data_IF_213021947213
#
_entry.id   IF_213021947213
#
_cell.length_a   1.000
_cell.length_b   1.000
_cell.length_c   1.000
_cell.angle_alpha   90.00
_cell.angle_beta   90.00
_cell.angle_gamma   90.00
#
_symmetry.space_group_name_H-M   'P 1'
#
loop_
_entity.id
_entity.type
_entity.pdbx_description
1 polymer ?
#
# COMPACT_ATOMS: atom_id res chain seq x y z
N UNK A 1 10.84 23.51 -7.56
CA UNK A 1 10.02 23.23 -6.39
C UNK A 1 9.73 21.89 -6.44
N UNK A 2 10.34 20.26 -5.80
CA UNK A 2 9.92 18.98 -5.28
C UNK A 2 8.79 19.03 -5.35
N UNK A 3 8.06 18.66 -6.17
CA UNK A 3 6.83 17.86 -5.77
C UNK A 3 6.75 17.35 -4.25
N UNK A 4 6.08 17.56 -3.45
CA UNK A 4 5.61 16.85 -2.86
C UNK A 4 5.05 15.35 -2.83
N UNK A 5 5.56 13.91 -1.90
CA UNK A 5 5.39 12.67 -2.56
C UNK A 5 4.02 12.66 -2.48
N UNK A 6 3.09 13.30 -1.96
CA UNK A 6 1.74 12.87 -2.01
C UNK A 6 1.17 13.87 -3.31
N UNK A 7 1.45 14.51 -4.21
CA UNK A 7 1.81 14.85 -5.26
C UNK A 7 1.79 14.03 -6.36
N UNK A 8 2.64 13.63 -6.29
CA UNK A 8 3.22 11.70 -7.05
C UNK A 8 2.13 10.43 -7.02
N UNK A 9 2.13 10.19 -5.55
CA UNK A 9 0.95 9.16 -4.80
C UNK A 9 -0.61 9.81 -5.56
N UNK A 10 -1.11 10.75 -5.66
CA UNK A 10 -2.22 11.30 -6.02
C UNK A 10 -2.25 11.44 -7.29
N UNK A 11 -1.23 11.43 -8.18
CA UNK A 11 -1.14 11.38 -10.02
C UNK A 11 -1.19 9.86 -10.48
N UNK A 12 -0.60 9.44 -10.06
CA UNK A 12 -0.24 8.02 -9.71
C UNK A 12 -1.64 7.01 -9.67
N UNK A 13 -2.17 7.39 -8.36
CA UNK A 13 -3.99 6.95 -7.99
C UNK A 13 -4.69 7.61 -9.58
N UNK A 14 -4.75 8.74 -9.85
CA UNK A 14 -5.61 8.87 -10.67
C UNK A 14 -5.01 8.35 -12.27
N UNK A 15 -4.24 8.05 -12.33
CA UNK A 15 -3.61 7.21 -13.76
C UNK A 15 -4.21 5.55 -13.33
N UNK A 16 -3.74 5.22 -12.56
CA UNK A 16 -4.48 3.80 -11.91
C UNK A 16 -6.16 3.91 -12.40
N UNK A 17 -6.67 4.61 -11.80
CA UNK A 17 -8.46 4.87 -11.98
C UNK A 17 -9.00 5.19 -13.19
N UNK A 18 -8.18 5.77 -14.23
CA UNK A 18 -8.44 6.09 -15.00
C UNK A 18 -7.75 5.07 -16.26
N UNK A 19 -6.75 4.11 -16.33
CA UNK A 19 -6.70 3.06 -16.47
C UNK A 19 -7.44 1.37 -16.46
N UNK A 20 -7.74 1.66 -14.84
CA UNK A 20 -8.63 0.53 -14.50
C UNK A 20 -10.38 0.93 -15.35
N UNK A 21 -10.78 1.92 -15.23
CA UNK A 21 -12.20 2.45 -16.23
C UNK A 21 -12.18 2.10 -17.69
N UNK A 22 -11.04 2.10 -17.84
CA UNK A 22 -10.88 2.38 -19.52
C UNK A 22 -10.68 1.05 -19.77
N UNK A 23 -9.63 -0.15 -19.48
CA UNK A 23 -10.14 -1.16 -20.04
C UNK A 23 -10.77 -1.88 -19.50
N UNK A 24 -11.28 -3.04 -20.71
CA UNK A 24 -11.83 -3.88 -20.73
C UNK A 24 -11.29 -5.12 -20.14
N UNK A 25 -12.12 -6.60 -19.76
CA UNK A 25 -12.33 -7.62 -18.97
C UNK A 25 -10.85 -8.68 -19.11
N UNK A 26 -9.81 -8.42 -19.69
CA UNK A 26 -8.79 -9.29 -20.49
C UNK A 26 -7.74 -8.28 -20.16
N UNK A 27 -7.25 -7.23 -20.50
CA UNK A 27 -6.60 -6.04 -19.52
C UNK A 27 -6.55 -5.67 -18.42
N UNK A 28 -8.16 -5.91 -17.47
CA UNK A 28 -8.62 -5.87 -16.65
C UNK A 28 -7.93 -6.39 -15.18
N UNK A 29 -7.48 -7.78 -15.75
CA UNK A 29 -6.51 -7.75 -14.60
C UNK A 29 -4.99 -7.60 -14.69
N UNK A 30 -4.62 -7.40 -15.61
CA UNK A 30 -3.18 -7.36 -15.85
C UNK A 30 -2.36 -6.08 -15.52
N UNK A 31 -3.26 -4.71 -15.79
CA UNK A 31 -3.26 -3.59 -15.07
C UNK A 31 -2.42 -3.11 -14.04
N UNK A 32 -3.75 -3.21 -13.06
CA UNK A 32 -2.92 -3.41 -11.36
C UNK A 32 -2.41 -4.48 -11.01
N UNK A 33 -1.98 -5.50 -11.52
CA UNK A 33 -0.74 -6.17 -11.06
C UNK A 33 0.64 -5.35 -11.82
N UNK A 34 0.29 -5.13 -12.90
CA UNK A 34 1.74 -4.52 -13.35
C UNK A 34 1.76 -2.57 -12.75
N UNK A 35 1.00 -2.27 -12.24
CA UNK A 35 1.01 -0.92 -10.68
C UNK A 35 1.65 -1.25 -9.91
N UNK A 36 0.57 -2.54 -9.17
CA UNK A 36 1.09 -2.87 -7.80
C UNK A 36 2.46 -3.45 -7.61
N UNK A 37 2.85 -4.19 -8.95
CA UNK A 37 4.84 -4.28 -9.23
C UNK A 37 5.03 -3.27 -9.45
N UNK A 38 5.23 -2.31 -10.49
CA UNK A 38 6.13 -1.34 -10.75
C UNK A 38 6.29 -0.03 -9.36
N UNK A 39 4.79 0.12 -8.69
CA UNK A 39 4.90 0.51 -7.09
C UNK A 39 5.47 0.05 -5.67
N UNK A 40 5.50 -1.37 -5.84
CA UNK A 40 6.08 -1.70 -4.80
C UNK A 40 8.40 -2.05 -5.35
N UNK A 41 8.25 -2.12 -6.14
CA UNK A 41 9.60 -1.52 -7.29
C UNK A 41 10.20 -0.59 -6.85
N UNK A 42 9.47 0.39 -6.99
CA UNK A 42 9.97 2.02 -6.44
C UNK A 42 10.17 2.03 -5.02
N UNK A 43 9.13 1.66 -4.17
CA UNK A 43 9.87 1.58 -3.11
C UNK A 43 11.11 0.77 -2.19
N UNK A 44 10.79 -0.62 -3.00
CA UNK A 44 12.09 -0.89 -2.78
C UNK A 44 13.42 -0.34 -2.76
N UNK A 45 13.58 0.32 -4.41
CA UNK A 45 14.68 0.69 -4.85
C UNK A 45 14.82 2.51 -3.81
N UNK A 46 13.99 2.95 -3.37
CA UNK A 46 13.53 4.27 -2.82
C UNK A 46 14.39 3.50 -1.45
N UNK A 47 14.49 2.16 -0.69
CA UNK A 47 14.34 2.35 0.71
C UNK A 47 16.33 1.56 0.39
N UNK A 48 16.97 0.73 -1.28
CA UNK A 48 17.85 0.78 -0.82
C UNK A 48 18.59 1.93 -1.60
N UNK A 49 17.93 2.70 -2.23
CA UNK A 49 18.87 3.99 -1.86
C UNK A 49 19.40 5.04 -1.44
N UNK A 50 18.14 4.76 0.20
CA UNK A 50 18.66 5.60 0.86
C UNK A 50 19.25 4.67 2.34
N UNK A 51 19.09 3.04 2.35
CA UNK A 51 20.38 2.43 3.15
C UNK A 51 21.94 2.54 2.56
N UNK A 52 21.94 2.90 0.81
CA UNK A 52 23.33 3.34 0.61
C UNK A 52 24.00 4.58 1.13
N UNK A 53 22.84 6.04 0.98
CA UNK A 53 23.26 7.16 1.32
C UNK A 53 23.72 6.91 2.73
N UNK A 54 23.34 6.22 3.64
CA UNK A 54 23.27 6.12 4.43
C UNK A 54 24.36 5.41 5.22
N UNK A 55 24.74 4.15 4.23
CA UNK A 55 25.97 3.83 4.40
C UNK A 55 27.38 4.45 4.42
N UNK A 56 27.14 5.35 3.09
CA UNK A 56 28.22 6.77 2.80
C UNK A 56 27.94 7.37 3.51
N UNK A 57 27.30 8.10 4.25
CA UNK A 57 27.15 8.82 5.81
C UNK A 57 28.47 8.29 6.95
N UNK A 58 27.67 7.37 7.33
CA UNK A 58 28.44 6.35 8.18
C UNK A 58 30.03 6.28 8.06
N UNK A 59 30.49 6.01 6.89
CA UNK A 59 31.80 6.01 6.54
C UNK A 59 32.26 7.10 6.15
N UNK A 60 31.90 8.06 5.86
CA UNK A 60 32.59 9.48 5.58
C UNK A 60 32.93 9.99 7.21
N UNK A 61 32.40 9.88 8.33
CA UNK A 61 32.97 10.94 9.60
C UNK A 61 32.41 9.84 11.04
N UNK A 62 33.19 10.37 11.88
CA UNK A 62 32.70 9.84 13.26
C UNK A 62 31.63 10.98 13.24
N UNK A 63 30.74 10.24 14.25
CA UNK A 63 30.97 8.95 15.11
C UNK A 63 30.28 7.73 14.41
N UNK A 64 29.84 8.24 12.90
CA UNK A 64 29.26 7.14 12.10
C UNK A 64 29.59 5.62 11.54
N UNK A 65 31.19 5.77 11.57
CA UNK A 65 32.09 4.67 11.69
C UNK A 65 32.47 3.67 12.19
N UNK A 66 32.03 4.03 13.72
CA UNK A 66 32.18 2.86 14.76
C UNK A 66 30.58 2.25 14.25
N UNK A 67 29.59 2.37 13.71
CA UNK A 67 28.48 1.69 13.35
C UNK A 67 28.60 1.05 12.00
N UNK A 68 29.87 0.62 11.70
CA UNK A 68 30.03 -0.04 10.13
C UNK A 68 31.13 -0.97 10.90
N UNK A 69 31.76 -1.99 10.19
CA UNK A 69 32.68 -3.12 9.98
C UNK A 69 34.29 -2.43 10.13
N UNK A 70 35.35 -2.37 10.84
CA UNK A 70 35.37 -3.43 11.84
C UNK A 70 34.88 -3.16 13.05
N UNK A 71 34.30 -2.09 13.47
CA UNK A 71 33.50 -1.72 14.89
C UNK A 71 32.42 -2.78 14.92
N UNK A 72 31.23 -2.46 13.86
CA UNK A 72 30.18 -3.71 13.73
C UNK A 72 29.92 -4.28 12.75
N UNK A 73 29.14 -5.79 13.29
CA UNK A 73 29.02 -6.96 12.21
C UNK A 73 28.03 -5.78 11.03
N UNK A 74 28.02 -6.47 9.88
CA UNK A 74 27.27 -5.96 8.67
C UNK A 74 25.75 -6.40 8.86
N UNK A 75 25.45 -7.42 9.92
CA UNK A 75 24.10 -7.72 10.11
C UNK A 75 23.39 -6.30 11.25
N UNK A 76 24.09 -5.70 11.77
CA UNK A 76 23.58 -4.16 12.45
C UNK A 76 23.52 -3.04 11.62
N UNK A 77 23.99 -3.09 10.19
CA UNK A 77 23.93 -2.25 9.15
C UNK A 77 22.40 -2.84 8.39
N UNK A 78 22.23 -4.07 8.61
CA UNK A 78 21.46 -5.10 7.65
C UNK A 78 20.13 -4.48 8.60
N UNK A 79 20.19 -5.08 9.86
CA UNK A 79 19.53 -4.80 10.58
C UNK A 79 18.17 -3.24 10.73
N UNK A 80 19.26 -2.32 11.21
CA UNK A 80 19.36 -0.77 10.45
C UNK A 80 18.31 -0.47 9.38
N UNK A 81 18.85 -0.88 8.32
CA UNK A 81 18.60 -0.43 6.79
C UNK A 81 17.22 -1.09 6.77
N UNK A 82 16.81 -2.36 7.51
CA UNK A 82 15.63 -3.15 7.09
C UNK A 82 14.29 -2.20 8.22
N UNK A 83 14.53 -2.08 9.58
CA UNK A 83 13.95 -1.12 10.24
C UNK A 83 13.52 0.02 9.89
N UNK A 84 14.26 1.15 9.54
CA UNK A 84 14.22 1.97 9.26
C UNK A 84 13.61 2.59 7.91
N UNK A 85 14.41 1.77 6.74
CA UNK A 85 14.43 1.91 5.49
C UNK A 85 13.19 1.30 4.86
N UNK A 86 13.05 -0.05 4.92
CA UNK A 86 12.21 -1.33 4.28
C UNK A 86 10.72 -1.55 5.52
N UNK A 87 10.97 -1.30 6.84
CA UNK A 87 9.76 -1.59 7.48
C UNK A 87 8.49 -1.15 6.97
N UNK A 88 8.30 0.39 6.75
CA UNK A 88 7.10 0.54 6.16
C UNK A 88 6.53 -0.29 5.09
N UNK A 89 7.67 -0.49 3.85
CA UNK A 89 7.17 -1.19 2.57
C UNK A 89 6.83 -2.43 2.76
N UNK A 90 7.58 -3.25 3.66
CA UNK A 90 7.35 -4.22 4.11
C UNK A 90 6.03 -4.73 5.17
N UNK A 91 5.80 -3.78 6.22
CA UNK A 91 4.77 -3.93 6.74
C UNK A 91 3.22 -3.77 5.82
N UNK A 92 3.39 -2.97 4.65
CA UNK A 92 2.39 -2.20 3.77
C UNK A 92 2.25 -3.51 3.04
N UNK A 93 3.25 -4.39 2.47
CA UNK A 93 3.46 -5.82 1.56
C UNK A 93 2.80 -6.71 2.57
N UNK A 94 2.85 -7.26 3.70
CA UNK A 94 2.71 -8.38 4.74
C UNK A 94 1.46 -7.99 4.68
N UNK A 95 0.49 -6.51 5.40
CA UNK A 95 -0.45 -6.35 5.61
C UNK A 95 -1.36 -6.35 4.23
N UNK A 96 -1.04 -5.91 3.01
CA UNK A 96 -1.76 -6.14 1.65
C UNK A 96 -1.82 -7.58 1.18
N UNK A 97 -0.76 -8.39 1.35
CA UNK A 97 -0.86 -10.24 0.87
C UNK A 97 -1.54 -10.43 1.96
N UNK A 98 -1.35 -10.16 3.21
CA UNK A 98 -2.48 -11.36 4.17
C UNK A 98 -4.23 -10.96 3.78
N UNK A 99 -4.48 -9.30 3.43
CA UNK A 99 -5.67 -9.05 2.66
C UNK A 99 -6.29 -10.26 1.50
N UNK A 100 -5.10 -9.80 0.59
CA UNK A 100 -5.54 -10.32 -0.73
C UNK A 100 -5.43 -12.14 -1.01
N UNK A 101 -4.75 -12.55 0.45
CA UNK A 101 -5.26 -14.31 0.70
C UNK A 101 -6.32 -14.11 0.91
N UNK A 102 -6.74 -13.29 2.43
CA UNK A 102 -8.47 -13.97 2.42
C UNK A 102 -9.20 -13.34 1.73
N UNK A 103 -8.99 -12.23 0.55
CA UNK A 103 -9.83 -12.29 -0.24
C UNK A 103 -10.17 -13.19 -1.32
N UNK A 104 -8.86 -13.75 -1.98
CA UNK A 104 -8.35 -15.10 -2.66
C UNK A 104 -8.99 -16.27 -2.12
N UNK A 105 -9.07 -16.46 -0.88
CA UNK A 105 -10.35 -17.81 0.15
C UNK A 105 -11.50 -17.27 0.06
N UNK A 106 -12.06 -16.03 -0.06
CA UNK A 106 -13.51 -15.98 -0.10
C UNK A 106 -13.72 -16.01 -1.42
N UNK A 107 -13.06 -15.67 -2.27
CA UNK A 107 -13.55 -16.21 -3.80
C UNK A 107 -13.86 -17.41 -4.18
N UNK A 108 -12.66 -18.21 -3.18
CA UNK A 108 -13.46 -19.72 -3.81
C UNK A 108 -14.48 -20.44 -3.28
N UNK A 109 -15.23 -19.39 -2.00
CA UNK A 109 -16.36 -20.14 -1.59
C UNK A 109 -17.47 -19.34 -1.97
N UNK A 110 -17.28 -18.40 -2.84
CA UNK A 110 -18.42 -17.43 -3.87
C UNK A 110 -17.97 -17.04 -5.12
N UNK A 111 -17.70 -18.21 -6.31
CA UNK A 111 -17.57 -17.40 -7.46
C UNK A 111 -18.49 -16.41 -7.79
N UNK A 112 -17.46 -15.24 -8.36
CA UNK A 112 -18.27 -14.18 -9.00
C UNK A 112 -18.50 -13.06 -8.07
N UNK A 113 -18.32 -13.48 -6.68
CA UNK A 113 -17.70 -12.25 -5.44
C UNK A 113 -16.34 -11.25 -6.03
N UNK A 114 -15.18 -11.52 -6.89
CA UNK A 114 -14.07 -10.84 -7.27
C UNK A 114 -13.75 -10.91 -8.42
N UNK A 115 -13.91 -9.90 -9.33
CA UNK A 115 -13.62 -9.37 -10.41
C UNK A 115 -11.67 -9.76 -10.56
N UNK A 116 -11.54 -10.14 -11.99
CA UNK A 116 -10.33 -10.02 -12.68
C UNK A 116 -9.36 -8.81 -11.84
N UNK A 117 -8.36 -9.07 -11.15
CA UNK A 117 -7.68 -8.31 -11.01
C UNK A 117 -7.73 -6.93 -9.87
N UNK A 118 -9.18 -7.20 -8.91
CA UNK A 118 -9.71 -6.54 -7.78
C UNK A 118 -8.72 -6.72 -6.60
N UNK A 119 -7.98 -8.03 -6.31
CA UNK A 119 -6.86 -7.96 -5.73
C UNK A 119 -5.78 -7.39 -5.87
N UNK A 120 -5.13 -7.32 -6.98
CA UNK A 120 -4.04 -6.48 -7.72
C UNK A 120 -4.11 -4.64 -7.14
N UNK A 121 -5.61 -4.36 -7.64
CA UNK A 121 -6.16 -2.87 -7.30
C UNK A 121 -5.84 -2.41 -5.86
N UNK A 122 -6.53 -3.17 -4.86
CA UNK A 122 -6.22 -3.01 -3.67
C UNK A 122 -4.77 -3.33 -3.09
N UNK A 123 -3.81 -4.41 -3.46
CA UNK A 123 -2.44 -3.92 -3.35
C UNK A 123 -1.97 -2.67 -3.35
N UNK A 124 -2.29 -2.21 -5.15
CA UNK A 124 -1.50 -0.81 -5.84
C UNK A 124 -2.11 0.27 -4.68
N UNK A 125 -3.04 0.55 -4.15
CA UNK A 125 -3.69 0.98 -3.50
C UNK A 125 -3.16 0.95 -2.00
N UNK A 126 -3.12 0.24 -1.57
CA UNK A 126 -2.79 0.13 -0.21
C UNK A 126 -0.87 0.65 -0.33
N UNK A 127 -0.07 0.34 -1.31
CA UNK A 127 0.57 0.70 -1.28
C UNK A 127 0.86 2.65 -1.52
N UNK A 128 -0.12 2.87 -1.80
CA UNK A 128 -0.01 4.36 -2.32
C UNK A 128 -0.41 5.04 -0.91
N UNK A 129 -1.47 4.40 -0.23
CA UNK A 129 -1.75 4.79 1.06
C UNK A 129 -1.03 4.36 2.25
N UNK A 130 0.52 3.50 2.16
CA UNK A 130 1.32 3.30 2.59
C UNK A 130 1.07 3.08 4.47
N UNK A 131 2.01 2.56 5.32
CA UNK A 131 1.96 2.71 6.99
C UNK A 131 1.83 3.82 7.62
N UNK A 132 1.30 3.96 8.05
CA UNK A 132 0.29 3.14 9.20
C UNK A 132 -1.37 3.20 8.41
N UNK A 133 -1.48 4.42 7.47
CA UNK A 133 -3.24 4.38 7.59
C UNK A 133 -3.61 3.32 6.50
N UNK A 134 -2.90 2.63 6.04
CA UNK A 134 -3.09 0.85 5.03
C UNK A 134 -4.52 0.30 6.05
N UNK A 135 -3.93 -0.06 7.46
CA UNK A 135 -5.02 -0.22 8.30
C UNK A 135 -6.25 0.04 8.99
N UNK A 136 -6.63 1.42 8.68
CA UNK A 136 -7.87 2.27 8.62
C UNK A 136 -8.56 2.35 7.39
N UNK A 137 -7.49 1.95 6.31
CA UNK A 137 -7.72 1.99 5.10
C UNK A 137 -8.27 0.84 4.43
N UNK A 138 -7.66 -0.26 4.90
CA UNK A 138 -8.32 -2.04 4.90
C UNK A 138 -9.94 -1.67 5.43
N UNK A 139 -9.47 -1.44 6.90
CA UNK A 139 -10.91 -1.62 7.71
C UNK A 139 -11.91 -0.53 6.58
N UNK A 140 -11.92 0.23 6.53
CA UNK A 140 -12.79 1.05 5.37
C UNK A 140 -13.36 0.48 4.20
N UNK A 141 -12.16 -0.17 3.66
CA UNK A 141 -12.45 -0.95 2.40
C UNK A 141 -13.60 -2.20 2.67
N UNK A 142 -13.35 -2.89 4.12
CA UNK A 142 -14.56 -4.13 4.04
C UNK A 142 -15.64 -3.95 4.64
N UNK A 143 -15.57 -2.48 5.45
CA UNK A 143 -17.08 -1.67 5.79
C UNK A 143 -17.51 -1.23 4.81
N UNK A 144 -16.97 -0.75 3.65
CA UNK A 144 -17.88 -0.22 2.36
C UNK A 144 -18.32 -1.14 1.58
N UNK A 145 -17.45 -2.26 1.54
CA UNK A 145 -18.27 -4.11 0.87
C UNK A 145 -19.41 -4.28 1.78
N UNK A 146 -19.34 -4.48 3.09
CA UNK A 146 -20.44 -5.07 3.84
C UNK A 146 -21.47 -3.84 3.71
N UNK A 147 -21.47 -2.88 3.65
CA UNK A 147 -22.47 -1.94 3.55
C UNK A 147 -23.25 -2.11 2.00
N UNK A 148 -22.31 -2.00 1.46
CA UNK A 148 -22.94 -2.75 0.07
C UNK A 148 -23.72 -3.86 -0.07
N UNK A 149 -23.07 -5.06 0.16
CA UNK A 149 -23.66 -6.17 0.52
C UNK A 149 -25.21 -6.50 1.04
N UNK A 150 -25.03 -5.62 2.28
CA UNK A 150 -26.24 -5.27 2.82
C UNK A 150 -27.37 -5.01 2.21
N UNK A 151 -26.94 -3.30 1.40
CA UNK A 151 -27.74 -2.63 0.70
C UNK A 151 -28.58 -3.25 -0.64
N UNK A 152 -27.67 -4.55 -1.23
CA UNK A 152 -28.00 -5.40 -2.44
C UNK A 152 -28.87 -6.11 -1.81
N UNK A 153 -28.79 -6.75 -0.78
CA UNK A 153 -29.69 -8.50 -0.01
C UNK A 153 -31.13 -7.31 0.36
N UNK A 154 -30.76 -6.61 0.80
CA UNK A 154 -31.98 -5.89 1.63
C UNK A 154 -33.09 -5.22 0.75
N UNK A 155 -32.44 -4.15 -0.29
CA UNK A 155 -33.12 -3.46 -1.60
C UNK A 155 -33.41 -3.75 -3.03
N UNK A 156 -32.39 -4.80 -2.97
CA UNK A 156 -32.41 -4.47 -4.84
C UNK A 156 -32.63 -6.31 -5.19
N UNK A 157 -32.18 -7.04 -3.78
CA UNK A 157 -32.72 -8.28 -4.12
C UNK A 157 -32.09 -9.08 -5.03
N UNK A 158 -30.96 -8.42 -5.58
CA UNK A 158 -30.02 -9.04 -6.67
C UNK A 158 -28.50 -9.70 -6.31
N UNK A 159 -28.51 -10.79 -7.32
CA UNK A 159 -27.15 -12.02 -6.64
C UNK A 159 -26.43 -11.78 -7.80
N UNK A 160 -26.15 -10.87 -8.39
CA UNK A 160 -25.10 -10.16 -9.62
C UNK A 160 -23.77 -10.09 -8.90
N UNK A 161 -22.93 -10.55 -8.99
CA UNK A 161 -21.69 -10.64 -8.72
C UNK A 161 -20.98 -9.04 -7.89
N UNK A 162 -20.37 -9.20 -6.98
CA UNK A 162 -19.83 -7.75 -6.28
C UNK A 162 -18.62 -6.93 -6.24
N UNK A 163 -18.28 -6.34 -7.82
CA UNK A 163 -17.00 -5.68 -7.99
C UNK A 163 -16.81 -4.96 -6.47
N UNK A 164 -15.31 -5.69 -5.97
CA UNK A 164 -14.68 -4.64 -4.60
C UNK A 164 -14.47 -3.22 -5.23
N UNK A 165 -13.86 -3.51 -6.38
CA UNK A 165 -13.08 -2.48 -7.25
C UNK A 165 -13.36 -0.85 -7.04
N UNK A 166 -14.79 -0.10 -7.03
CA UNK A 166 -14.89 1.01 -6.53
C UNK A 166 -14.96 1.12 -5.15
N UNK A 167 -15.05 0.18 -4.58
CA UNK A 167 -15.20 0.10 -2.73
C UNK A 167 -13.73 0.38 -2.46
N UNK A 168 -12.92 -0.06 -2.72
CA UNK A 168 -11.28 -0.22 -2.98
C UNK A 168 -10.72 1.15 -3.39
N UNK A 169 -11.23 1.94 -4.34
CA UNK A 169 -10.65 2.89 -5.38
C UNK A 169 -11.16 4.09 -3.99
N UNK A 170 -12.43 4.00 -3.90
CA UNK A 170 -13.23 5.35 -3.10
C UNK A 170 -13.00 5.44 -1.68
N UNK A 171 -12.58 4.46 -0.91
CA UNK A 171 -12.31 4.32 -0.04
C UNK A 171 -10.49 4.72 0.36
N UNK A 172 -9.85 4.77 -0.99
CA UNK A 172 -8.37 5.20 -0.68
C UNK A 172 -8.04 7.09 -1.17
N UNK A 173 -9.32 7.40 -1.87
CA UNK A 173 -9.40 9.01 -1.78
C UNK A 173 -9.00 9.39 -0.47
N UNK A 174 -10.03 9.41 0.50
CA UNK A 174 -9.65 10.64 1.75
C UNK A 174 -8.03 10.15 2.65
N UNK A 175 -7.28 8.64 2.25
CA UNK A 175 -6.00 8.55 2.60
C UNK A 175 -5.26 9.66 1.79
N UNK A 176 -5.08 9.46 0.90
CA UNK A 176 -4.72 10.02 -0.68
C UNK A 176 -4.25 11.42 -0.35
N UNK A 177 -5.39 11.93 0.15
CA UNK A 177 -6.08 13.65 0.22
C UNK A 177 -5.54 13.71 1.21
N UNK A 178 -6.53 13.45 2.52
CA UNK A 178 -6.16 14.12 3.94
C UNK A 178 -5.37 12.90 4.70
N UNK A 179 -4.27 12.44 4.02
CA UNK A 179 -3.20 11.29 4.67
C UNK A 179 -2.50 11.98 6.04
N UNK A 180 -1.76 13.63 6.04
CA UNK A 180 -1.12 13.96 7.28
C UNK A 180 -2.23 14.34 8.11
N UNK A 181 -2.92 14.68 7.58
CA UNK A 181 -4.03 14.99 8.80
C UNK A 181 -5.06 13.93 9.46
N UNK A 182 -5.04 12.75 8.85
CA UNK A 182 -5.67 11.78 9.29
C UNK A 182 -4.25 11.24 10.31
N UNK A 183 -3.19 11.19 9.69
CA UNK A 183 -2.07 10.00 10.59
C UNK A 183 -1.83 11.04 12.15
N UNK A 184 -2.42 12.51 12.15
CA UNK A 184 -1.97 13.07 13.14
C UNK A 184 -3.85 13.17 13.95
N UNK A 185 -4.64 13.40 13.54
CA UNK A 185 -5.74 12.61 14.06
C UNK A 185 -6.03 11.84 15.03
N UNK A 186 -5.44 10.77 14.29
CA UNK A 186 -5.56 8.73 14.80
C UNK A 186 -4.44 8.85 15.73
N UNK A 187 -3.28 9.77 16.20
CA UNK A 187 -2.23 9.87 16.97
C UNK A 187 -1.22 8.17 16.57
N UNK A 188 -1.69 8.75 14.89
CA UNK A 188 -0.80 6.95 14.34
C UNK A 188 0.57 7.48 14.48
N UNK A 189 1.11 8.45 14.12
CA UNK A 189 2.20 9.61 14.40
C UNK A 189 3.42 8.41 15.85
N UNK A 190 2.83 7.83 16.44
CA UNK A 190 3.88 6.92 17.72
C UNK A 190 3.73 5.58 16.72
N UNK A 191 3.35 5.06 15.99
CA UNK A 191 3.27 4.24 15.11
C UNK A 191 4.09 4.12 14.04
N UNK A 192 4.50 5.28 13.62
CA UNK A 192 5.81 5.64 12.70
C UNK A 192 6.76 5.68 13.99
N UNK A 193 7.77 4.84 13.46
CA UNK A 193 9.15 4.68 14.29
C UNK A 193 9.72 5.69 14.38
N UNK A 194 10.21 6.05 16.02
CA UNK A 194 10.76 7.15 16.20
C UNK A 194 11.99 7.80 15.54
N UNK A 195 12.09 9.03 14.85
CA UNK A 195 13.06 9.23 14.56
C UNK A 195 14.26 9.34 14.94
#
# INVERSE_FOLDING_TARGET
>A
MPMSIDAAALTIFIVLAAAFSRFGEPRRGRVPTCFAAGIGTLFFIRGAVRAFLQYRAWSAAPPGIFFLPPYQPWRYFINYSLLHFFSSFLLVLFSALAVGLVLRLAARYRPGMLERGEIALYLACAFLVQWPLVIPYTALVFAMLALRLTARNLILKDRTGLGIASSVLLSAIPFLVAGPWLTAALRLGQLVMPR
#
